data_IF_636790256241
#
_entry.id   IF_636790256241
#
_cell.length_a   1.000
_cell.length_b   1.000
_cell.length_c   1.000
_cell.angle_alpha   90.00
_cell.angle_beta   90.00
_cell.angle_gamma   90.00
#
_symmetry.space_group_name_H-M   'P 1'
#
loop_
_entity.id
_entity.type
_entity.pdbx_description
1 polymer ?
#
# COMPACT_ATOMS: atom_id res chain seq x y z
N UNK A 1 2.06 -14.62 -1.42
CA UNK A 1 2.69 -13.12 -1.49
C UNK A 1 1.06 -13.08 0.45
N UNK A 2 1.69 -12.13 1.14
CA UNK A 2 1.18 -11.58 2.49
C UNK A 2 0.97 -10.46 2.11
N UNK A 3 -0.69 -9.88 2.69
CA UNK A 3 -1.24 -8.86 2.76
C UNK A 3 -1.63 -8.02 3.87
N UNK A 4 -1.42 -7.24 4.23
CA UNK A 4 -1.83 -6.74 5.72
C UNK A 4 -2.23 -4.63 5.52
N UNK A 5 -4.03 -4.70 5.79
CA UNK A 5 -4.14 -3.51 5.73
C UNK A 5 -4.28 -2.69 7.03
N UNK A 6 -3.84 -1.76 7.47
CA UNK A 6 -3.80 -0.93 8.78
C UNK A 6 -4.88 0.18 8.27
N UNK A 7 -5.75 0.42 8.65
CA UNK A 7 -7.07 1.15 8.64
C UNK A 7 -7.11 1.49 9.95
N UNK A 8 -7.55 1.12 11.19
CA UNK A 8 -7.83 1.49 12.50
C UNK A 8 -6.46 0.99 13.33
N UNK A 9 -7.04 1.97 14.52
CA UNK A 9 -5.96 2.08 15.80
C UNK A 9 -4.62 2.34 16.09
N UNK A 10 -4.01 3.24 14.85
CA UNK A 10 -3.38 4.84 14.55
C UNK A 10 -4.45 5.91 14.70
N UNK A 11 -3.40 7.28 15.50
CA UNK A 11 -4.37 8.63 15.32
C UNK A 11 -4.40 8.39 13.55
N UNK A 12 -3.42 8.43 12.57
CA UNK A 12 -3.32 8.17 11.18
C UNK A 12 -2.34 6.99 10.20
N UNK A 13 -2.43 7.10 9.39
CA UNK A 13 -2.34 5.76 8.75
C UNK A 13 -1.35 5.39 8.03
N UNK A 14 -0.84 6.61 7.12
CA UNK A 14 -0.18 6.48 6.38
C UNK A 14 1.38 7.76 6.53
N UNK A 15 2.16 7.69 8.32
CA UNK A 15 3.13 7.95 8.15
C UNK A 15 4.33 7.32 8.26
N UNK A 16 5.18 7.16 7.21
CA UNK A 16 5.37 6.71 6.57
C UNK A 16 6.97 6.29 7.53
N UNK A 17 7.45 7.77 8.30
CA UNK A 17 8.49 6.90 9.20
C UNK A 17 8.38 5.55 10.28
N UNK A 18 7.03 5.52 10.92
CA UNK A 18 6.32 4.18 11.51
C UNK A 18 6.29 3.33 10.40
N UNK A 19 5.88 2.98 9.23
CA UNK A 19 5.79 2.31 8.56
C UNK A 19 7.06 1.93 7.97
N UNK A 20 7.89 2.41 7.59
CA UNK A 20 9.37 1.49 6.86
C UNK A 20 10.23 1.21 8.53
N UNK A 21 9.86 2.00 9.41
CA UNK A 21 10.65 1.30 11.34
C UNK A 21 10.14 0.18 11.25
N UNK A 22 8.91 -0.22 10.95
CA UNK A 22 8.61 -1.64 11.25
C UNK A 22 8.81 -2.22 10.73
N UNK A 23 9.52 -2.04 9.26
CA UNK A 23 10.40 -3.33 8.75
C UNK A 23 11.56 -3.09 8.64
N UNK A 24 12.14 -2.32 9.44
CA UNK A 24 13.58 -2.61 9.62
C UNK A 24 14.24 -3.96 9.83
N UNK A 25 15.35 -4.16 9.01
CA UNK A 25 16.05 -3.95 8.06
C UNK A 25 15.78 -3.59 6.60
N UNK A 26 14.35 -4.27 6.17
CA UNK A 26 14.51 -4.38 5.10
C UNK A 26 14.06 -3.55 4.10
N UNK A 27 14.20 -1.99 5.33
CA UNK A 27 14.37 -0.86 4.17
C UNK A 27 15.38 -0.87 3.43
N UNK A 28 16.56 -0.85 4.14
CA UNK A 28 17.58 -0.79 3.28
C UNK A 28 18.57 -1.79 2.83
N UNK A 29 18.13 -2.77 2.46
CA UNK A 29 18.44 -3.98 1.29
C UNK A 29 17.75 -3.84 0.33
N UNK A 30 16.76 -2.54 -0.41
CA UNK A 30 16.35 -2.28 -1.12
C UNK A 30 16.61 -0.92 -1.74
N UNK A 31 16.23 -0.62 -3.16
CA UNK A 31 15.99 0.76 -3.66
C UNK A 31 14.81 0.55 -3.57
N UNK A 32 14.21 1.79 -3.85
CA UNK A 32 12.76 2.05 -3.73
C UNK A 32 12.09 2.83 -5.16
N UNK A 33 11.35 2.61 -5.63
CA UNK A 33 10.56 3.34 -6.75
C UNK A 33 9.44 3.58 -5.98
N UNK A 34 9.19 5.18 -6.11
CA UNK A 34 7.85 5.84 -5.30
C UNK A 34 7.32 6.97 -6.65
N UNK A 35 6.14 6.57 -6.65
CA UNK A 35 5.16 6.62 -7.80
C UNK A 35 3.55 7.19 -7.37
N UNK A 36 2.82 7.46 -7.97
CA UNK A 36 1.57 8.17 -7.63
C UNK A 36 1.54 8.70 -6.75
N UNK A 37 2.21 9.34 -6.09
CA UNK A 37 2.68 10.11 -4.83
C UNK A 37 1.58 11.47 -4.78
N UNK A 38 1.15 11.76 -3.92
CA UNK A 38 0.70 13.06 -3.16
C UNK A 38 1.36 13.90 -1.96
N UNK A 39 1.69 14.82 -1.83
CA UNK A 39 2.43 15.22 -0.83
C UNK A 39 3.88 14.82 -0.16
N UNK A 40 4.70 14.73 -1.04
CA UNK A 40 6.05 14.16 -1.06
C UNK A 40 7.01 15.29 -0.36
N UNK A 41 7.87 14.39 0.53
CA UNK A 41 8.89 15.13 1.13
C UNK A 41 9.88 15.79 -0.06
N UNK A 42 9.95 17.15 0.23
CA UNK A 42 11.15 17.93 -1.15
C UNK A 42 12.22 17.26 -1.16
N UNK A 43 13.17 16.49 -0.08
CA UNK A 43 14.54 15.92 -0.15
C UNK A 43 14.57 14.89 -0.82
N UNK A 44 13.47 14.60 -1.37
CA UNK A 44 13.43 13.51 -2.26
C UNK A 44 13.81 14.03 -4.06
N UNK A 45 13.76 14.98 -4.41
CA UNK A 45 13.66 15.79 -5.53
C UNK A 45 15.03 15.28 -6.20
N UNK A 46 16.03 15.22 -5.52
CA UNK A 46 17.13 14.35 -6.16
C UNK A 46 17.71 13.34 -6.91
N UNK A 47 16.45 12.42 -6.37
CA UNK A 47 15.78 11.12 -6.88
C UNK A 47 14.70 10.97 -7.78
N UNK A 48 14.29 12.41 -8.68
CA UNK A 48 13.29 12.25 -9.36
C UNK A 48 13.76 11.88 -10.91
N UNK A 49 12.87 11.00 -11.61
CA UNK A 49 12.77 11.09 -12.97
C UNK A 49 11.50 11.02 -13.45
N UNK A 50 11.24 10.39 -14.64
CA UNK A 50 10.16 10.90 -15.64
C UNK A 50 10.30 9.61 -16.43
N UNK A 51 8.63 8.70 -16.82
CA UNK A 51 8.36 7.56 -17.65
C UNK A 51 7.68 8.60 -18.56
N UNK A 52 7.77 9.29 -19.52
CA UNK A 52 7.00 10.00 -20.27
C UNK A 52 6.49 11.67 -19.40
N UNK A 53 5.12 11.62 -19.20
CA UNK A 53 4.58 12.55 -17.96
C UNK A 53 4.16 12.13 -16.60
N UNK A 54 5.21 10.97 -16.75
CA UNK A 54 4.64 10.42 -14.68
C UNK A 54 5.96 10.48 -14.53
N UNK A 55 5.97 11.44 -13.00
CA UNK A 55 7.27 11.56 -12.34
C UNK A 55 7.32 10.33 -11.15
N UNK A 56 8.68 10.46 -10.97
CA UNK A 56 8.69 9.35 -10.50
C UNK A 56 9.98 9.50 -9.30
N UNK A 57 10.13 8.85 -8.42
CA UNK A 57 11.61 8.70 -7.31
C UNK A 57 12.14 7.28 -7.37
N UNK A 58 13.40 7.38 -7.25
CA UNK A 58 14.44 5.80 -7.15
C UNK A 58 15.49 6.62 -6.37
N UNK A 59 14.93 5.30 -5.16
CA UNK A 59 15.99 6.48 -3.60
C UNK A 59 16.32 4.55 -3.43
N UNK A 60 17.55 5.01 -2.96
CA UNK A 60 18.32 4.03 -2.32
C UNK A 60 17.64 3.48 -0.85
N UNK A 61 17.51 2.70 -0.58
CA UNK A 61 16.99 2.71 0.97
C UNK A 61 17.04 3.19 2.24
N UNK A 62 18.49 3.14 2.13
CA UNK A 62 19.38 4.26 2.88
C UNK A 62 18.70 5.46 3.40
N UNK A 63 18.85 6.11 2.36
CA UNK A 63 18.64 7.49 2.03
C UNK A 63 16.95 7.40 2.16
N UNK A 64 16.02 6.80 1.38
CA UNK A 64 14.58 7.16 1.99
C UNK A 64 14.29 6.61 3.87
N UNK A 65 15.15 6.02 4.67
CA UNK A 65 14.40 6.03 5.91
C UNK A 65 15.11 7.19 6.56
N UNK A 66 16.35 7.81 5.66
CA UNK A 66 16.86 9.06 6.59
C UNK A 66 15.60 10.70 6.34
N UNK A 67 15.13 10.71 4.77
CA UNK A 67 14.02 11.05 4.74
C UNK A 67 12.92 11.06 5.49
N UNK A 68 12.40 10.05 5.21
CA UNK A 68 11.09 10.07 6.07
C UNK A 68 11.19 10.10 7.48
N UNK A 69 12.41 9.65 8.25
CA UNK A 69 12.70 10.09 9.87
C UNK A 69 12.15 11.57 10.21
N UNK A 70 12.67 12.21 8.85
CA UNK A 70 12.68 13.52 8.99
C UNK A 70 11.23 14.59 8.45
N UNK A 71 10.12 13.69 8.51
CA UNK A 71 8.87 13.64 8.46
C UNK A 71 7.69 13.76 9.07
N UNK A 72 7.17 14.58 9.31
CA UNK A 72 6.20 14.22 10.72
C UNK A 72 4.74 14.64 10.06
N UNK A 73 4.37 14.01 8.88
CA UNK A 73 3.15 14.09 8.33
C UNK A 73 2.60 12.83 6.99
N UNK A 74 1.32 12.62 7.28
CA UNK A 74 1.18 11.77 6.36
C UNK A 74 1.25 11.84 5.09
N UNK A 75 1.51 10.96 4.06
CA UNK A 75 1.06 10.64 2.63
C UNK A 75 0.01 11.04 2.10
N UNK A 76 -0.94 11.20 1.68
CA UNK A 76 -2.12 11.16 1.04
C UNK A 76 -2.32 10.06 -0.01
N UNK A 77 -1.16 9.86 -1.09
CA UNK A 77 -1.28 9.05 -1.60
C UNK A 77 -0.18 9.01 -2.14
N UNK A 78 0.57 7.26 -2.64
CA UNK A 78 1.67 6.27 -2.81
C UNK A 78 1.66 5.31 -2.92
N UNK A 79 2.28 4.91 -3.76
CA UNK A 79 3.29 3.43 -3.92
C UNK A 79 4.55 3.44 -3.64
N UNK A 80 5.27 2.50 -2.89
CA UNK A 80 6.23 2.39 -2.39
C UNK A 80 6.74 1.15 -2.64
N UNK A 81 7.81 0.95 -4.05
CA UNK A 81 7.94 -0.20 -4.30
C UNK A 81 8.76 -0.27 -4.05
N UNK A 82 9.43 -1.67 -3.48
CA UNK A 82 10.88 -2.41 -2.98
C UNK A 82 11.33 -2.97 -3.67
N UNK A 83 13.01 -2.90 -4.43
CA UNK A 83 13.30 -4.36 -5.24
C UNK A 83 14.51 -4.16 -4.59
N UNK A 84 14.98 -5.60 -4.64
CA UNK A 84 16.59 -5.81 -4.44
C UNK A 84 17.47 -4.85 -5.34
N UNK A 85 18.97 -4.58 -4.49
CA UNK A 85 19.99 -3.65 -4.67
C UNK A 85 20.39 -3.71 -6.03
N UNK A 86 20.52 -5.07 -6.44
CA UNK A 86 21.16 -5.71 -8.07
C UNK A 86 19.90 -5.47 -9.02
N UNK A 87 19.15 -5.06 -8.92
CA UNK A 87 18.25 -4.55 -9.86
C UNK A 87 18.23 -3.22 -10.33
N UNK A 88 18.39 -3.61 -11.45
CA UNK A 88 18.79 -2.21 -12.26
C UNK A 88 16.76 -0.80 -12.44
N UNK A 89 17.25 0.31 -12.15
CA UNK A 89 16.54 1.08 -12.29
C UNK A 89 15.79 0.97 -13.60
N UNK A 90 16.50 0.82 -14.65
CA UNK A 90 16.00 0.46 -16.26
C UNK A 90 15.22 -0.63 -16.40
N UNK A 91 15.73 -1.67 -15.92
CA UNK A 91 14.51 -2.87 -15.86
C UNK A 91 12.91 -2.29 -15.32
N UNK A 92 13.06 -2.08 -13.77
CA UNK A 92 12.14 -1.86 -13.37
C UNK A 92 11.10 -0.85 -14.08
N UNK A 93 11.43 0.55 -14.52
CA UNK A 93 10.73 1.27 -15.67
C UNK A 93 10.48 0.15 -16.83
N UNK A 94 10.42 -0.45 -17.16
CA UNK A 94 10.26 -1.23 -18.49
C UNK A 94 8.88 -1.29 -18.40
N UNK A 95 7.70 -1.89 -17.16
CA UNK A 95 7.14 -2.68 -16.70
C UNK A 95 6.17 -1.67 -16.37
N UNK A 96 6.12 0.04 -16.53
CA UNK A 96 4.86 0.81 -15.97
C UNK A 96 4.91 1.40 -14.75
N UNK A 97 4.97 2.41 -14.56
CA UNK A 97 4.76 2.70 -13.20
C UNK A 97 3.45 2.72 -12.03
N UNK A 98 3.57 1.73 -10.91
CA UNK A 98 2.65 1.62 -10.06
C UNK A 98 1.53 2.69 -9.76
N UNK A 99 0.52 2.45 -9.64
CA UNK A 99 -0.54 4.15 -8.85
C UNK A 99 -1.35 3.71 -7.53
N UNK A 100 -2.01 4.40 -6.75
CA UNK A 100 -2.44 4.09 -5.79
C UNK A 100 -4.03 3.99 -6.29
N UNK A 101 -4.84 5.52 -6.65
CA UNK A 101 -5.84 5.63 -6.61
C UNK A 101 -6.29 4.94 -8.20
N UNK A 102 -7.66 4.68 -7.94
CA UNK A 102 -8.29 3.59 -9.28
C UNK A 102 -7.64 2.35 -9.26
N UNK A 103 -6.17 1.81 -8.65
CA UNK A 103 -6.16 0.48 -8.73
C UNK A 103 -7.06 -0.43 -7.82
N UNK A 104 -7.53 -0.98 -8.78
CA UNK A 104 -8.50 -2.30 -7.93
C UNK A 104 -7.62 -3.56 -7.87
N UNK A 105 -6.77 -3.84 -7.75
CA UNK A 105 -6.28 -5.33 -7.91
C UNK A 105 -5.59 -5.19 -6.53
N UNK A 106 -5.62 -4.20 -5.57
CA UNK A 106 -5.36 -4.66 -4.29
C UNK A 106 -6.51 -5.10 -3.68
N UNK A 107 -7.69 -4.83 -4.17
CA UNK A 107 -9.07 -5.40 -2.92
C UNK A 107 -9.34 -6.37 -3.86
N UNK A 108 -8.71 -7.65 -4.83
CA UNK A 108 -8.86 -8.71 -5.04
C UNK A 108 -8.28 -9.74 -4.52
N UNK A 109 -8.97 -10.93 -4.63
CA UNK A 109 -7.63 -11.81 -4.21
C UNK A 109 -7.60 -13.32 -5.67
N UNK A 110 -6.53 -13.62 -5.14
CA UNK A 110 -5.13 -13.95 -4.48
C UNK A 110 -4.77 -12.55 -4.12
N UNK A 111 -4.03 -12.11 -2.99
CA UNK A 111 -3.45 -10.48 -3.07
C UNK A 111 -2.22 -10.25 -3.88
N UNK A 112 -1.65 -9.29 -4.24
CA UNK A 112 -0.82 -9.01 -5.59
C UNK A 112 -0.01 -7.84 -5.03
N UNK A 113 1.19 -7.47 -5.82
CA UNK A 113 2.08 -6.46 -5.55
C UNK A 113 1.89 -5.80 -7.27
N UNK A 114 1.67 -4.64 -7.68
CA UNK A 114 1.56 -4.04 -9.36
C UNK A 114 2.85 -4.50 -9.74
N UNK A 115 3.95 -3.53 -9.47
CA UNK A 115 5.28 -4.23 -9.82
C UNK A 115 6.17 -5.85 -10.23
N UNK A 116 5.85 -6.39 -11.26
CA UNK A 116 6.09 -7.58 -11.27
C UNK A 116 8.03 -8.27 -10.54
N UNK A 117 8.66 -6.91 -10.24
CA UNK A 117 9.91 -7.26 -10.18
C UNK A 117 10.37 -6.26 -8.63
N UNK A 118 8.84 -6.07 -8.24
CA UNK A 118 9.11 -5.65 -6.83
C UNK A 118 8.87 -6.93 -5.67
N UNK A 119 9.41 -6.67 -4.40
CA UNK A 119 9.12 -8.12 -3.72
C UNK A 119 8.03 -7.58 -2.22
N UNK A 120 8.21 -6.02 -2.65
CA UNK A 120 7.01 -5.57 -1.48
C UNK A 120 6.43 -3.82 -1.74
N UNK A 121 5.20 -4.11 -1.67
CA UNK A 121 4.85 -2.67 -1.74
C UNK A 121 4.37 -2.14 -0.76
N UNK A 122 3.89 -0.36 -0.55
CA UNK A 122 3.64 -0.13 0.51
C UNK A 122 2.81 1.06 0.11
N UNK A 123 1.67 1.31 0.25
CA UNK A 123 0.53 2.16 -0.38
C UNK A 123 0.08 2.85 0.82
N UNK A 124 0.34 4.30 0.77
CA UNK A 124 -0.68 4.96 1.47
C UNK A 124 -1.81 5.72 0.51
N UNK A 125 -3.16 5.17 0.96
CA UNK A 125 -4.39 5.31 0.11
C UNK A 125 -5.55 6.31 1.28
N UNK A 126 -5.35 7.90 0.54
CA UNK A 126 -5.94 8.84 0.51
C UNK A 126 -5.80 9.54 2.42
N UNK A 127 -4.51 9.07 2.80
CA UNK A 127 -4.00 8.67 4.41
C UNK A 127 -5.02 7.93 5.22
N UNK A 128 -6.19 7.68 4.97
CA UNK A 128 -7.05 6.96 5.35
C UNK A 128 -6.51 4.95 5.55
N UNK A 129 -5.94 4.52 5.00
CA UNK A 129 -4.85 3.57 5.03
C UNK A 129 -4.01 3.18 4.29
N UNK A 130 -2.90 2.19 5.35
CA UNK A 130 -2.03 1.79 4.68
C UNK A 130 -1.84 0.44 4.45
N UNK A 131 -1.62 0.39 3.31
CA UNK A 131 -1.75 -1.29 2.57
C UNK A 131 0.18 -1.98 2.82
N UNK A 132 0.26 -2.94 2.49
CA UNK A 132 1.70 -3.85 3.05
C UNK A 132 1.47 -4.97 2.34
N UNK A 133 2.39 -5.01 1.12
CA UNK A 133 1.93 -5.99 0.62
C UNK A 133 3.26 -7.03 -0.16
N UNK A 134 3.58 -8.17 0.55
CA UNK A 134 5.11 -8.86 0.27
C UNK A 134 4.91 -9.91 -0.10
N UNK A 135 6.25 -10.56 -1.01
CA UNK A 135 6.73 -11.72 -1.24
C UNK A 135 6.90 -12.39 0.14
N UNK A 136 7.95 -12.24 0.69
CA UNK A 136 8.31 -11.86 2.32
C UNK A 136 7.02 -12.07 3.43
N UNK A 137 6.54 -13.20 3.75
CA UNK A 137 5.73 -13.13 5.27
C UNK A 137 6.20 -12.45 6.65
N UNK A 138 8.10 -12.71 6.23
CA UNK A 138 8.08 -12.16 8.04
C UNK A 138 8.04 -10.58 7.93
N UNK A 139 8.75 -9.99 6.47
CA UNK A 139 8.19 -8.63 6.33
C UNK A 139 6.95 -8.47 6.56
N UNK A 140 5.70 -8.88 6.35
CA UNK A 140 4.19 -9.10 6.62
C UNK A 140 4.40 -9.24 8.08
N UNK A 141 4.57 -9.97 8.53
CA UNK A 141 4.54 -10.60 9.90
C UNK A 141 5.16 -9.41 11.18
N UNK A 142 6.30 -8.44 10.79
CA UNK A 142 6.97 -7.74 11.57
C UNK A 142 6.42 -6.53 11.36
N UNK A 143 5.43 -6.39 9.77
CA UNK A 143 4.65 -5.04 10.15
C UNK A 143 3.56 -5.41 10.86
N UNK A 144 2.87 -6.54 10.99
CA UNK A 144 1.50 -6.82 11.84
C UNK A 144 2.14 -6.40 13.68
N UNK A 145 3.17 -6.99 14.03
CA UNK A 145 3.45 -6.98 15.54
C UNK A 145 3.91 -5.39 15.68
N UNK A 146 3.99 -4.23 14.70
CA UNK A 146 4.39 -2.82 15.24
C UNK A 146 2.87 -2.67 15.40
N UNK A 147 2.09 -3.06 14.29
CA UNK A 147 0.55 -2.44 14.16
C UNK A 147 -0.60 -3.86 14.59
N UNK A 148 -0.34 -4.05 16.13
CA UNK A 148 -1.10 -5.05 16.25
C UNK A 148 -3.06 -5.10 15.77
N UNK A 149 -3.21 -4.00 15.30
CA UNK A 149 -4.57 -3.96 14.74
C UNK A 149 -4.87 -3.72 13.64
N UNK A 150 -4.01 -3.86 12.43
CA UNK A 150 -3.73 -4.26 11.36
C UNK A 150 -4.18 -5.47 11.09
N UNK A 151 -4.71 -5.81 9.50
CA UNK A 151 -5.89 -6.91 9.70
C UNK A 151 -4.97 -8.00 8.00
N UNK A 152 -5.32 -8.78 8.18
CA UNK A 152 -5.24 -9.25 6.91
C UNK A 152 -6.19 -9.15 5.76
N UNK A 153 -5.00 -8.53 4.61
CA UNK A 153 -5.92 -7.97 3.60
C UNK A 153 -6.86 -9.22 2.92
N UNK A 154 -5.94 -10.53 2.81
CA UNK A 154 -7.13 -11.20 2.24
C UNK A 154 -8.21 -11.45 2.92
N UNK A 155 -8.49 -11.23 4.25
CA UNK A 155 -9.94 -11.81 4.70
C UNK A 155 -10.57 -10.20 4.82
N UNK A 156 -10.14 -9.00 4.92
CA UNK A 156 -10.41 -7.80 4.92
C UNK A 156 -10.68 -8.15 2.74
N UNK A 157 -10.53 -8.37 1.89
CA UNK A 157 -10.78 -8.21 0.40
C UNK A 157 -12.04 -9.56 0.59
N UNK A 158 -12.51 -10.24 1.23
CA UNK A 158 -13.80 -11.39 1.86
C UNK A 158 -14.64 -10.29 2.46
N UNK A 159 -14.99 -9.36 2.36
CA UNK A 159 -15.68 -8.57 2.69
C UNK A 159 -16.48 -9.06 4.23
N UNK A 160 -17.06 -7.99 5.21
CA UNK A 160 -17.50 -8.36 6.20
C UNK A 160 -18.54 -9.22 6.12
N UNK A 161 -18.87 -10.16 6.69
CA UNK A 161 -19.89 -11.51 6.03
C UNK A 161 -21.28 -10.68 6.66
N UNK A 162 -21.71 -9.83 5.26
CA UNK A 162 -23.30 -9.77 5.85
C UNK A 162 -23.75 -10.50 7.23
N UNK A 163 -24.02 -9.04 7.84
CA UNK A 163 -24.64 -9.82 9.48
C UNK A 163 -26.27 -10.03 9.11
N UNK A 164 -26.13 -11.36 9.69
CA UNK A 164 -27.51 -11.82 9.31
C UNK A 164 -28.49 -10.87 9.77
N UNK A 165 -28.48 -9.74 10.39
CA UNK A 165 -29.07 -8.45 10.43
C UNK A 165 -29.27 -7.72 9.46
N UNK A 166 -28.60 -7.81 8.92
CA UNK A 166 -28.51 -6.55 7.46
C UNK A 166 -28.72 -7.22 6.14
N UNK A 167 -28.75 -8.77 6.54
CA UNK A 167 -29.16 -9.60 5.15
C UNK A 167 -30.98 -9.25 5.19
N UNK A 168 -31.50 -9.70 6.89
CA UNK A 168 -32.42 -9.51 7.08
C UNK A 168 -33.21 -8.35 6.50
N UNK A 169 -32.87 -7.07 6.95
CA UNK A 169 -33.00 -5.88 6.50
C UNK A 169 -33.34 -5.60 5.14
N UNK A 170 -32.42 -6.49 3.91
CA UNK A 170 -32.22 -6.12 2.89
C UNK A 170 -33.34 -7.13 2.30
N UNK A 171 -33.56 -8.52 2.67
CA UNK A 171 -34.72 -9.03 2.65
C UNK A 171 -36.10 -8.36 2.68
N UNK A 172 -36.40 -7.94 3.89
CA UNK A 172 -37.55 -7.04 4.27
C UNK A 172 -37.30 -6.06 3.38
N UNK A 173 -36.65 -5.18 3.05
CA UNK A 173 -36.75 -4.19 2.09
C UNK A 173 -36.72 -4.45 0.81
N UNK A 174 -36.45 -5.24 0.32
CA UNK A 174 -36.73 -6.47 -1.13
C UNK A 174 -38.13 -6.32 -1.57
N UNK A 175 -38.43 -7.41 0.01
CA UNK A 175 -40.01 -7.77 0.23
C UNK A 175 -40.76 -6.29 -0.16
N UNK A 176 -40.46 -5.76 0.22
CA UNK A 176 -41.69 -3.97 0.68
C UNK A 176 -41.55 -3.37 -0.61
N UNK A 177 -40.27 -2.76 -1.09
CA UNK A 177 -40.00 -2.21 -2.02
C UNK A 177 -39.03 -2.75 -3.95
N UNK A 178 -38.61 -3.99 -3.53
CA UNK A 178 -38.41 -4.53 -4.68
C UNK A 178 -39.45 -4.83 -5.37
N UNK A 179 -39.59 -4.03 -6.57
CA UNK A 179 -40.85 -4.08 -7.90
C UNK A 179 -41.08 -5.39 -8.05
N UNK A 180 -42.86 -5.22 -8.41
CA UNK A 180 -42.70 -6.73 -8.83
C UNK A 180 -43.26 -6.45 -9.90
N UNK A 181 -41.86 -6.67 -10.21
CA UNK A 181 -41.60 -6.38 -11.98
C UNK A 181 -41.24 -7.70 -12.57
N UNK A 182 -41.92 -8.03 -13.22
CA UNK A 182 -41.78 -9.36 -14.48
C UNK A 182 -40.31 -9.25 -15.11
#
# INVERSE_FOLDING_TARGET
>A
MKGVILRKGERAYSYFSGVLSAIFPAVVERNWLITGYENYPEALEPYGGNLGREAFFWVPGERLEEIVRQQDYPWYWGVLSGFKKEVPLRQVISYGLPYADGYTGFWKNPVSIQHPMADIEIVAWDSALTLLISRDEAIAQAFRNAYPRSEDLETYNLGEPESEEWRKIWEEAELHYGDGGR
#
